data_IF_520634959084
#
_entry.id   IF_520634959084
#
_cell.length_a   1.000
_cell.length_b   1.000
_cell.length_c   1.000
_cell.angle_alpha   90.00
_cell.angle_beta   90.00
_cell.angle_gamma   90.00
#
_symmetry.space_group_name_H-M   'P 1'
#
loop_
_entity.id
_entity.type
_entity.pdbx_description
1 polymer ?
#
# COMPACT_ATOMS: atom_id res chain seq x y z
N UNK A 1 -39.59 -17.67 -36.12
CA UNK A 1 -38.35 -17.95 -36.00
C UNK A 1 -38.71 -17.42 -34.44
N UNK A 2 -38.51 -18.48 -33.19
CA UNK A 2 -38.68 -18.47 -31.73
C UNK A 2 -37.57 -16.93 -31.26
N UNK A 3 -38.43 -15.75 -31.18
CA UNK A 3 -37.30 -14.93 -30.57
C UNK A 3 -37.31 -15.06 -29.66
N UNK A 4 -35.96 -15.69 -28.35
CA UNK A 4 -34.89 -15.83 -27.66
C UNK A 4 -34.86 -14.85 -26.46
N UNK A 5 -35.82 -14.72 -25.50
CA UNK A 5 -35.94 -13.81 -24.37
C UNK A 5 -33.99 -13.68 -24.26
N UNK A 6 -34.04 -12.66 -24.12
CA UNK A 6 -32.73 -12.28 -23.23
C UNK A 6 -32.36 -11.44 -22.22
N UNK A 7 -32.01 -11.76 -21.08
CA UNK A 7 -31.76 -10.74 -20.12
C UNK A 7 -30.26 -10.20 -19.77
N UNK A 8 -30.13 -9.07 -19.15
CA UNK A 8 -29.26 -7.99 -18.92
C UNK A 8 -29.20 -7.23 -17.92
N UNK A 9 -28.25 -7.62 -16.81
CA UNK A 9 -27.84 -6.43 -15.54
C UNK A 9 -27.76 -5.61 -16.02
N UNK A 10 -28.29 -4.22 -15.64
CA UNK A 10 -27.72 -2.87 -15.73
C UNK A 10 -27.65 -2.28 -14.16
N UNK A 11 -27.05 -1.78 -13.66
CA UNK A 11 -26.07 -1.05 -12.11
C UNK A 11 -26.00 0.36 -13.02
N UNK A 12 -27.45 1.26 -12.17
CA UNK A 12 -27.09 2.54 -12.25
C UNK A 12 -26.75 2.99 -10.76
N UNK A 13 -25.80 4.29 -10.51
CA UNK A 13 -24.73 5.07 -10.07
C UNK A 13 -25.37 6.28 -10.23
N UNK A 14 -25.61 7.14 -9.50
CA UNK A 14 -26.15 8.19 -9.42
C UNK A 14 -24.33 9.02 -9.66
N UNK A 15 -24.00 9.79 -10.28
CA UNK A 15 -22.67 10.68 -10.52
C UNK A 15 -22.44 11.10 -9.22
N UNK A 16 -21.20 10.77 -8.68
CA UNK A 16 -20.98 11.34 -7.33
C UNK A 16 -20.94 13.01 -6.78
N UNK A 17 -20.28 13.93 -8.22
CA UNK A 17 -20.48 15.37 -7.72
C UNK A 17 -21.50 15.92 -7.36
N UNK A 18 -23.02 15.44 -7.56
CA UNK A 18 -24.12 15.47 -7.32
C UNK A 18 -23.90 15.30 -5.71
N UNK A 19 -23.79 14.56 -5.03
CA UNK A 19 -23.54 13.99 -3.75
C UNK A 19 -22.92 14.54 -2.82
N UNK A 20 -21.90 15.47 -3.37
CA UNK A 20 -21.10 16.87 -2.90
C UNK A 20 -21.77 18.22 -3.01
N UNK A 21 -22.57 18.16 -3.75
CA UNK A 21 -23.76 19.60 -3.87
C UNK A 21 -24.77 19.48 -3.48
N UNK A 22 -24.86 18.82 -2.97
CA UNK A 22 -26.28 18.41 -1.97
C UNK A 22 -25.77 18.04 -0.32
N UNK A 23 -25.73 19.74 0.25
CA UNK A 23 -24.84 19.64 1.94
C UNK A 23 -26.59 18.98 2.70
N UNK A 24 -27.75 18.89 1.98
CA UNK A 24 -28.75 18.45 3.00
C UNK A 24 -28.76 16.95 2.35
N UNK A 25 -28.42 15.84 3.82
CA UNK A 25 -29.16 14.76 3.55
C UNK A 25 -30.41 14.38 3.11
N UNK A 26 -31.14 15.05 3.79
CA UNK A 26 -32.43 14.36 3.31
C UNK A 26 -33.02 14.78 2.09
N UNK A 27 -32.60 16.04 1.63
CA UNK A 27 -32.76 16.43 -0.22
C UNK A 27 -31.90 15.34 -0.94
N UNK A 28 -30.98 14.61 -0.50
CA UNK A 28 -30.33 13.94 -1.59
C UNK A 28 -30.90 12.46 -1.93
N UNK A 29 -31.20 11.85 -0.12
CA UNK A 29 -31.90 10.94 -0.38
C UNK A 29 -33.88 10.83 -0.71
N UNK A 30 -34.11 11.81 -0.95
CA UNK A 30 -35.62 12.19 -1.76
C UNK A 30 -35.47 12.32 -2.96
N UNK A 31 -34.16 13.21 -3.51
CA UNK A 31 -33.44 12.92 -5.08
C UNK A 31 -33.59 11.87 -5.08
N UNK A 32 -32.77 10.78 -4.44
CA UNK A 32 -32.19 9.55 -4.66
C UNK A 32 -33.30 8.78 -5.09
N UNK A 33 -34.31 8.53 -4.15
CA UNK A 33 -35.39 7.41 -4.25
C UNK A 33 -36.33 7.88 -5.66
N UNK A 34 -36.48 9.19 -5.56
CA UNK A 34 -37.40 9.63 -7.16
C UNK A 34 -36.28 8.87 -8.13
N UNK A 35 -35.53 9.46 -8.26
CA UNK A 35 -34.75 9.00 -9.39
C UNK A 35 -35.21 7.36 -9.49
N UNK A 36 -34.84 6.37 -8.46
CA UNK A 36 -34.92 5.26 -8.83
C UNK A 36 -36.18 4.57 -8.84
N UNK A 37 -37.34 5.52 -8.44
CA UNK A 37 -38.42 5.37 -8.95
C UNK A 37 -39.05 5.63 -10.48
N UNK A 38 -38.77 6.49 -10.89
CA UNK A 38 -38.61 7.12 -12.09
C UNK A 38 -38.10 5.74 -13.18
N UNK A 39 -36.81 5.23 -12.97
CA UNK A 39 -36.37 4.18 -13.60
C UNK A 39 -37.44 2.79 -13.67
N UNK A 40 -37.73 2.57 -12.23
CA UNK A 40 -38.99 1.42 -12.25
C UNK A 40 -39.68 1.55 -13.33
N UNK A 41 -40.53 2.96 -12.71
CA UNK A 41 -41.70 3.08 -13.60
C UNK A 41 -41.56 3.57 -15.39
N UNK A 42 -40.60 3.34 -15.38
CA UNK A 42 -40.25 3.54 -17.08
C UNK A 42 -40.14 2.27 -17.89
N UNK A 43 -39.31 1.03 -16.57
CA UNK A 43 -39.32 -0.13 -16.82
C UNK A 43 -41.13 -1.22 -16.98
N UNK A 44 -41.56 -0.64 -15.98
CA UNK A 44 -42.82 -1.09 -15.89
C UNK A 44 -43.71 -0.84 -16.94
N UNK A 45 -43.81 0.62 -17.71
CA UNK A 45 -44.26 1.59 -18.81
C UNK A 45 -44.57 0.47 -20.00
N UNK A 46 -43.08 0.40 -20.43
CA UNK A 46 -42.54 0.21 -21.35
C UNK A 46 -42.38 -1.59 -21.75
N UNK A 47 -42.29 -2.44 -20.39
CA UNK A 47 -42.46 -4.43 -20.06
C UNK A 47 -41.04 -4.40 -20.30
N UNK A 48 -40.00 -3.59 -20.53
CA UNK A 48 -39.03 -4.29 -20.66
C UNK A 48 -37.69 -4.13 -19.97
N UNK A 49 -38.14 -4.43 -18.29
CA UNK A 49 -36.85 -5.11 -17.17
C UNK A 49 -37.97 -4.86 -15.94
N UNK A 50 -37.20 -5.34 -15.23
CA UNK A 50 -37.85 -4.93 -13.15
C UNK A 50 -36.34 -4.13 -12.32
N UNK A 51 -37.05 -4.18 -11.39
CA UNK A 51 -35.31 -3.66 -10.49
C UNK A 51 -35.31 -5.42 -9.68
N UNK A 52 -34.10 -5.15 -9.39
CA UNK A 52 -33.96 -6.86 -8.71
C UNK A 52 -32.84 -5.97 -7.67
N UNK A 53 -32.43 -5.25 -7.09
CA UNK A 53 -31.75 -4.76 -6.14
C UNK A 53 -31.49 -3.25 -5.88
N UNK A 54 -32.03 -2.06 -4.77
CA UNK A 54 -31.67 -0.95 -4.52
C UNK A 54 -30.26 -1.27 -3.07
N UNK A 55 -29.75 0.09 -3.35
CA UNK A 55 -28.75 0.37 -2.07
C UNK A 55 -28.30 1.85 -2.45
N UNK A 56 -27.83 2.34 -1.08
CA UNK A 56 -27.90 3.90 -1.00
C UNK A 56 -27.87 4.10 -2.22
N UNK A 57 -26.56 3.89 -3.10
CA UNK A 57 -26.27 4.82 -3.78
C UNK A 57 -26.05 4.73 -5.58
N UNK A 58 -26.95 3.21 -5.66
CA UNK A 58 -27.07 2.58 -6.94
C UNK A 58 -28.77 1.62 -7.00
N UNK A 59 -28.91 1.61 -8.15
CA UNK A 59 -30.12 0.51 -8.67
C UNK A 59 -29.74 -0.41 -9.86
N UNK A 60 -30.06 -1.47 -9.33
CA UNK A 60 -29.59 -3.00 -10.37
C UNK A 60 -30.91 -3.30 -10.53
N UNK A 61 -31.50 -3.05 -11.83
CA UNK A 61 -32.11 -3.70 -12.72
C UNK A 61 -32.08 -4.38 -14.05
N UNK A 62 -32.78 -5.73 -14.13
CA UNK A 62 -32.76 -6.63 -15.36
C UNK A 62 -33.50 -5.89 -16.29
N UNK A 63 -32.86 -6.24 -17.03
CA UNK A 63 -33.55 -5.88 -18.75
C UNK A 63 -34.02 -6.92 -19.43
N UNK A 64 -35.28 -7.06 -20.17
CA UNK A 64 -36.01 -8.07 -21.22
C UNK A 64 -35.42 -7.55 -22.33
N UNK A 65 -34.54 -8.12 -23.44
CA UNK A 65 -34.60 -7.82 -24.56
C UNK A 65 -34.70 -8.87 -25.99
N UNK A 66 -35.28 -8.53 -26.74
CA UNK A 66 -35.77 -9.38 -27.69
C UNK A 66 -34.72 -9.19 -29.34
N UNK A 67 -34.34 -7.90 -29.15
CA UNK A 67 -33.81 -7.67 -30.96
C UNK A 67 -32.38 -8.51 -30.71
N UNK A 68 -32.00 -8.70 -32.17
CA UNK A 68 -30.78 -9.70 -32.08
C UNK A 68 -29.88 -8.64 -32.50
N UNK A 69 -29.36 -7.74 -32.39
CA UNK A 69 -28.65 -6.84 -31.89
C UNK A 69 -29.04 -6.19 -30.03
N UNK A 70 -28.10 -6.98 -29.53
CA UNK A 70 -28.75 -6.85 -27.82
C UNK A 70 -27.92 -5.67 -27.51
N UNK A 71 -26.87 -5.38 -27.71
CA UNK A 71 -26.06 -3.68 -27.45
C UNK A 71 -26.71 -2.71 -27.71
N UNK A 72 -27.09 -2.94 -28.64
CA UNK A 72 -27.99 -1.96 -29.00
C UNK A 72 -29.05 -1.34 -28.75
N UNK A 73 -30.36 -2.36 -28.37
CA UNK A 73 -31.15 -2.50 -28.20
C UNK A 73 -30.82 -1.90 -26.47
N UNK A 74 -29.71 -2.17 -25.78
CA UNK A 74 -29.48 -2.00 -24.31
C UNK A 74 -29.08 -0.70 -24.34
N UNK A 75 -28.49 0.11 -25.05
CA UNK A 75 -27.68 1.43 -24.97
C UNK A 75 -29.04 2.41 -25.50
N UNK A 76 -29.89 1.83 -26.24
CA UNK A 76 -31.31 2.84 -26.88
C UNK A 76 -31.61 2.95 -25.04
N UNK A 77 -32.24 1.37 -24.72
CA UNK A 77 -33.11 1.37 -23.37
C UNK A 77 -32.37 2.40 -22.13
N UNK A 78 -30.95 2.75 -22.23
CA UNK A 78 -30.02 3.49 -21.31
C UNK A 78 -30.18 4.74 -21.56
N UNK A 79 -30.37 4.97 -22.58
CA UNK A 79 -29.85 6.58 -22.99
C UNK A 79 -31.37 7.05 -22.71
N UNK A 80 -32.48 6.28 -23.33
CA UNK A 80 -33.76 6.90 -22.71
C UNK A 80 -33.82 7.35 -21.31
N UNK A 81 -33.49 5.94 -20.67
CA UNK A 81 -33.32 6.40 -18.79
C UNK A 81 -32.34 7.39 -18.84
N UNK A 82 -31.35 7.76 -18.83
CA UNK A 82 -30.44 8.70 -18.85
C UNK A 82 -30.94 10.19 -19.07
N UNK A 83 -31.96 10.74 -20.33
CA UNK A 83 -32.60 11.45 -20.43
C UNK A 83 -33.70 12.28 -19.39
N UNK A 84 -34.31 11.04 -19.40
CA UNK A 84 -35.79 11.06 -18.51
C UNK A 84 -34.96 11.21 -17.13
N UNK A 85 -34.16 10.98 -16.70
CA UNK A 85 -33.75 11.48 -15.54
C UNK A 85 -32.69 12.86 -15.49
N UNK A 86 -31.85 12.96 -16.11
CA UNK A 86 -31.44 14.28 -16.63
C UNK A 86 -32.57 15.03 -16.76
N UNK A 87 -33.38 14.91 -17.85
CA UNK A 87 -34.55 16.26 -17.94
C UNK A 87 -35.06 16.80 -16.64
N UNK A 88 -35.75 15.67 -15.87
CA UNK A 88 -36.55 15.82 -14.50
C UNK A 88 -35.70 16.26 -13.05
N UNK A 89 -34.03 15.69 -12.80
CA UNK A 89 -33.89 15.86 -12.03
C UNK A 89 -32.38 16.46 -12.00
N UNK A 90 -32.26 17.10 -13.41
CA UNK A 90 -30.59 17.24 -13.72
C UNK A 90 -29.13 16.35 -13.54
N UNK A 91 -29.65 14.97 -12.85
CA UNK A 91 -28.81 13.98 -12.75
C UNK A 91 -28.18 13.51 -13.62
N UNK A 92 -26.72 13.14 -13.90
CA UNK A 92 -26.09 11.94 -14.40
C UNK A 92 -26.04 10.63 -14.12
N UNK A 93 -26.43 9.91 -14.64
CA UNK A 93 -25.88 8.05 -14.77
C UNK A 93 -25.44 7.68 -15.15
N UNK A 94 -24.34 7.22 -14.50
CA UNK A 94 -23.33 6.03 -14.68
C UNK A 94 -23.94 4.60 -14.52
N UNK A 95 -23.71 3.78 -16.08
CA UNK A 95 -24.39 2.51 -16.31
C UNK A 95 -23.10 1.41 -16.22
N UNK A 96 -23.18 0.49 -15.30
CA UNK A 96 -22.42 -0.97 -15.35
C UNK A 96 -23.41 -1.53 -16.34
N UNK A 97 -23.23 -2.30 -17.39
CA UNK A 97 -23.66 -3.26 -18.07
C UNK A 97 -22.57 -4.77 -17.53
N UNK A 98 -23.79 -5.90 -17.50
CA UNK A 98 -23.43 -7.35 -16.60
C UNK A 98 -23.34 -7.95 -17.52
N UNK A 99 -23.35 -8.63 -17.70
CA UNK A 99 -23.32 -10.28 -18.78
C UNK A 99 -24.80 -10.24 -19.08
N UNK A 100 -25.03 -10.86 -20.34
CA UNK A 100 -26.38 -10.91 -20.86
C UNK A 100 -26.05 -12.53 -21.32
N UNK A 101 -27.46 -13.06 -21.06
CA UNK A 101 -27.88 -14.55 -21.35
C UNK A 101 -29.44 -14.80 -21.44
N UNK A 102 -29.53 -15.82 -21.64
CA UNK A 102 -30.86 -16.91 -22.24
C UNK A 102 -31.33 -17.30 -20.79
N UNK A 103 -30.35 -17.61 -19.41
CA UNK A 103 -31.06 -17.90 -18.64
C UNK A 103 -31.62 -17.08 -17.40
N UNK A 104 -33.30 -17.42 -17.82
CA UNK A 104 -33.62 -16.18 -16.24
C UNK A 104 -33.13 -16.44 -15.08
N UNK A 105 -33.08 -18.01 -14.47
CA UNK A 105 -32.50 -17.84 -13.04
C UNK A 105 -31.06 -17.38 -12.47
N UNK A 106 -30.41 -16.93 -13.23
CA UNK A 106 -28.97 -16.33 -13.19
C UNK A 106 -28.91 -14.66 -12.50
N UNK A 107 -30.23 -14.24 -12.22
CA UNK A 107 -30.22 -12.89 -11.95
C UNK A 107 -29.08 -12.30 -10.51
N UNK A 108 -28.61 -13.26 -10.05
CA UNK A 108 -27.94 -12.82 -9.05
C UNK A 108 -26.24 -12.42 -9.64
N UNK A 109 -26.05 -13.34 -11.17
CA UNK A 109 -24.76 -13.48 -11.03
C UNK A 109 -24.94 -12.10 -12.60
N UNK A 110 -26.53 -11.87 -13.37
CA UNK A 110 -26.12 -10.37 -13.83
C UNK A 110 -26.32 -9.52 -12.77
N UNK A 111 -26.72 -9.31 -11.45
CA UNK A 111 -26.42 -8.28 -10.76
C UNK A 111 -25.24 -8.20 -10.08
N UNK A 112 -24.34 -9.19 -10.25
CA UNK A 112 -23.19 -8.81 -9.70
C UNK A 112 -22.13 -8.72 -10.95
N UNK A 113 -22.24 -8.73 -11.90
CA UNK A 113 -21.33 -8.44 -13.01
C UNK A 113 -21.94 -6.93 -13.19
N UNK A 114 -23.17 -6.46 -13.41
CA UNK A 114 -23.42 -5.21 -13.60
C UNK A 114 -22.71 -4.18 -12.75
N UNK A 115 -23.02 -4.83 -11.12
CA UNK A 115 -22.39 -3.69 -9.97
C UNK A 115 -20.68 -3.71 -10.10
N UNK A 116 -20.25 -5.21 -10.30
CA UNK A 116 -18.63 -4.57 -11.10
C UNK A 116 -18.80 -3.86 -11.86
N UNK A 117 -19.16 -3.89 -13.13
CA UNK A 117 -18.94 -2.94 -14.31
C UNK A 117 -19.38 -1.44 -13.95
N UNK A 118 -19.99 -1.33 -12.92
CA UNK A 118 -20.46 0.02 -12.63
C UNK A 118 -19.13 0.71 -11.59
N UNK A 119 -18.92 -0.24 -10.08
CA UNK A 119 -17.63 0.25 -9.98
C UNK A 119 -16.20 0.66 -10.43
N UNK A 120 -16.31 0.12 -11.99
CA UNK A 120 -14.96 0.76 -12.90
C UNK A 120 -15.27 1.90 -13.10
N UNK A 121 -16.31 2.59 -12.97
CA UNK A 121 -15.97 4.27 -13.15
C UNK A 121 -15.01 4.57 -12.21
N UNK A 122 -14.82 4.15 -10.90
CA UNK A 122 -14.24 4.93 -10.18
C UNK A 122 -12.68 4.65 -10.67
N UNK A 123 -12.54 3.78 -11.23
CA UNK A 123 -11.19 3.45 -12.27
C UNK A 123 -10.86 4.16 -13.68
N UNK A 124 -11.92 4.75 -14.25
CA UNK A 124 -11.63 4.87 -15.59
C UNK A 124 -12.87 5.98 -16.06
N UNK A 125 -13.26 6.45 -15.25
CA UNK A 125 -14.41 7.69 -15.49
C UNK A 125 -15.37 7.47 -16.79
N UNK A 126 -15.28 6.74 -16.86
CA UNK A 126 -15.89 5.65 -18.22
C UNK A 126 -17.35 5.76 -17.88
N UNK A 127 -18.68 6.02 -18.55
CA UNK A 127 -19.97 6.39 -17.80
C UNK A 127 -20.94 5.24 -18.46
N UNK A 128 -20.27 4.44 -19.24
CA UNK A 128 -20.90 3.02 -20.12
C UNK A 128 -20.11 2.27 -20.23
N UNK A 129 -20.18 0.93 -18.73
CA UNK A 129 -18.95 0.59 -18.82
C UNK A 129 -19.48 -1.21 -19.06
N UNK A 130 -19.18 -1.82 -20.02
CA UNK A 130 -19.62 -3.59 -20.19
C UNK A 130 -18.66 -4.41 -20.06
N UNK A 131 -19.41 -5.27 -19.07
CA UNK A 131 -18.63 -6.21 -18.24
C UNK A 131 -17.74 -6.88 -18.90
N UNK A 132 -17.65 -7.23 -20.41
CA UNK A 132 -17.05 -7.88 -21.23
C UNK A 132 -15.57 -7.23 -21.90
N UNK A 133 -16.00 -5.74 -21.92
CA UNK A 133 -14.96 -4.97 -21.80
C UNK A 133 -13.75 -4.74 -21.05
N UNK A 134 -13.96 -5.44 -19.93
CA UNK A 134 -13.01 -5.47 -18.79
C UNK A 134 -12.29 -5.97 -18.83
N UNK A 135 -10.75 -5.12 -19.04
CA UNK A 135 -9.64 -6.23 -18.78
C UNK A 135 -9.10 -6.37 -17.31
N UNK A 136 -9.17 -7.93 -17.21
CA UNK A 136 -8.97 -8.17 -15.86
C UNK A 136 -7.23 -8.37 -15.71
N UNK A 137 -6.97 -7.83 -15.06
CA UNK A 137 -5.52 -8.06 -14.48
C UNK A 137 -5.05 -8.69 -13.52
N UNK A 138 -5.26 -10.20 -13.26
CA UNK A 138 -5.40 -11.00 -12.27
C UNK A 138 -3.83 -10.77 -12.05
N UNK A 139 -2.20 -10.57 -11.38
CA UNK A 139 -1.84 -10.96 -11.57
C UNK A 139 -1.12 -10.64 -10.19
N UNK A 140 -1.51 -10.38 -8.90
CA UNK A 140 -0.82 -9.81 -7.90
C UNK A 140 -1.71 -10.90 -6.81
N UNK A 141 -1.09 -10.98 -5.90
CA UNK A 141 -1.56 -12.06 -4.76
C UNK A 141 -1.66 -11.28 -3.47
N UNK A 142 -2.88 -11.81 -2.10
CA UNK A 142 -2.78 -11.04 -1.16
C UNK A 142 -1.57 -10.89 -0.21
N UNK A 143 -0.40 -12.05 -0.53
CA UNK A 143 0.94 -12.80 -0.28
C UNK A 143 2.01 -11.39 -1.10
N UNK A 144 1.46 -11.03 -1.76
CA UNK A 144 2.77 -10.24 -2.64
C UNK A 144 2.39 -8.74 -2.30
N UNK A 145 1.61 -8.52 -1.65
CA UNK A 145 0.66 -7.10 -1.02
C UNK A 145 1.07 -7.07 0.15
N UNK A 146 1.39 -7.66 1.01
CA UNK A 146 1.90 -8.03 2.47
C UNK A 146 3.52 -7.72 2.17
N UNK A 147 3.97 -8.64 1.42
CA UNK A 147 5.55 -8.46 1.26
C UNK A 147 5.86 -7.56 0.78
N UNK A 148 5.08 -6.16 -0.16
CA UNK A 148 5.08 -4.80 -0.56
C UNK A 148 5.02 -3.66 0.52
N UNK A 149 3.84 -3.95 1.79
CA UNK A 149 3.69 -3.99 3.01
C UNK A 149 5.40 -3.61 3.61
N UNK A 150 5.75 -4.76 3.80
CA UNK A 150 6.95 -4.98 4.72
C UNK A 150 8.26 -4.01 3.72
N UNK A 151 8.12 -3.99 2.74
CA UNK A 151 9.24 -3.47 2.07
C UNK A 151 9.46 -1.92 2.06
N UNK A 152 8.08 -1.61 1.90
CA UNK A 152 7.86 -0.64 2.20
C UNK A 152 8.35 0.36 3.38
N UNK A 153 7.73 0.00 4.51
CA UNK A 153 8.21 -0.22 5.84
C UNK A 153 9.78 0.02 6.35
N UNK A 154 10.83 -0.99 5.12
CA UNK A 154 11.85 -1.02 5.81
C UNK A 154 12.54 -0.12 4.83
N UNK A 155 12.10 0.79 3.58
CA UNK A 155 12.78 1.46 3.16
C UNK A 155 12.10 2.99 3.62
N UNK A 156 11.29 3.27 4.50
CA UNK A 156 11.12 4.29 5.64
C UNK A 156 11.88 4.70 6.53
N UNK A 157 11.97 3.18 7.38
CA UNK A 157 13.24 2.89 8.54
C UNK A 157 14.45 3.20 8.06
N UNK A 158 14.75 3.15 6.82
CA UNK A 158 15.97 3.09 6.35
C UNK A 158 16.03 4.48 5.50
N UNK A 159 15.23 5.69 5.76
CA UNK A 159 15.21 6.43 5.31
C UNK A 159 15.83 6.83 3.71
N UNK A 160 15.48 5.83 2.79
CA UNK A 160 15.56 5.51 1.64
C UNK A 160 14.54 5.92 0.41
N UNK A 161 15.38 7.14 0.00
CA UNK A 161 14.04 7.64 -0.92
C UNK A 161 13.28 7.47 -1.70
N UNK A 162 13.32 6.17 -2.37
CA UNK A 162 12.69 5.21 -3.03
C UNK A 162 11.81 4.12 -2.29
N UNK A 163 11.17 4.61 -1.41
CA UNK A 163 10.27 4.59 -0.55
C UNK A 163 9.12 4.89 -1.31
N UNK A 164 8.81 5.67 -1.97
CA UNK A 164 7.87 6.22 -2.93
C UNK A 164 7.67 5.57 -3.66
N UNK A 165 8.45 4.69 -4.47
CA UNK A 165 8.58 3.89 -5.49
C UNK A 165 7.65 2.69 -5.29
N UNK A 166 8.25 2.11 -3.63
CA UNK A 166 7.25 1.05 -3.31
C UNK A 166 5.68 1.40 -2.91
N UNK A 167 5.71 2.77 -2.39
CA UNK A 167 4.02 2.76 -2.13
C UNK A 167 3.59 3.09 -3.41
N UNK A 168 4.25 3.51 -4.68
CA UNK A 168 3.19 3.38 -5.65
C UNK A 168 3.00 2.41 -6.30
N UNK A 169 4.26 1.00 -6.19
CA UNK A 169 3.58 -0.40 -6.21
C UNK A 169 3.02 -0.81 -5.50
N UNK A 170 2.84 -0.53 -4.23
CA UNK A 170 1.43 -0.78 -3.06
C UNK A 170 0.09 -0.59 -4.02
N UNK A 171 0.50 0.54 -4.44
CA UNK A 171 -1.10 1.23 -4.68
C UNK A 171 -1.43 0.41 -5.60
N UNK A 172 -0.89 0.17 -6.33
CA UNK A 172 -0.67 -0.53 -7.70
C UNK A 172 -1.32 -1.80 -8.05
N UNK A 173 -0.89 -2.44 -6.83
CA UNK A 173 -1.36 -3.72 -6.24
C UNK A 173 -2.89 -4.09 -5.44
N UNK A 174 -3.25 -2.59 -4.73
CA UNK A 174 -4.58 -2.84 -4.39
C UNK A 174 -5.56 -2.57 -4.77
N UNK A 175 -5.32 -1.61 -6.13
CA UNK A 175 -6.08 -1.48 -7.35
C UNK A 175 -6.53 -2.32 -8.19
N UNK A 176 -5.53 -3.35 -8.09
CA UNK A 176 -5.27 -4.47 -9.24
C UNK A 176 -6.46 -5.22 -8.19
N UNK A 177 -6.23 -6.00 -6.80
CA UNK A 177 -6.76 -6.45 -6.49
C UNK A 177 -7.82 -6.53 -5.84
N UNK A 178 -8.83 -4.82 -5.96
CA UNK A 178 -9.84 -4.84 -5.60
C UNK A 178 -10.48 -3.76 -6.70
N UNK A 179 -10.19 -3.64 -8.01
CA UNK A 179 -10.25 -3.48 -9.12
C UNK A 179 -11.83 -3.63 -9.27
N UNK A 180 -12.94 -2.51 -9.36
CA UNK A 180 -14.05 -2.48 -9.11
C UNK A 180 -14.81 -2.19 -7.93
N UNK A 181 -14.16 -1.91 -7.04
CA UNK A 181 -14.65 -1.62 -5.39
C UNK A 181 -13.98 -0.72 -4.71
N UNK A 182 -14.88 0.71 -5.26
CA UNK A 182 -13.81 2.06 -4.49
C UNK A 182 -13.86 1.36 -2.95
N UNK A 183 -14.92 1.37 -2.34
CA UNK A 183 -15.20 0.75 -0.71
C UNK A 183 -13.22 -0.07 0.05
N UNK A 184 -13.65 -1.21 -1.39
CA UNK A 184 -12.15 -1.98 -0.75
C UNK A 184 -10.67 -1.52 -1.09
N UNK A 185 -10.75 -0.45 -2.23
CA UNK A 185 -9.50 0.10 -2.60
C UNK A 185 -9.17 1.10 -1.34
N UNK A 186 -10.75 1.87 -1.36
CA UNK A 186 -10.21 2.56 0.09
C UNK A 186 -9.68 2.17 1.43
N UNK A 187 -10.74 0.81 1.98
CA UNK A 187 -10.04 0.09 3.28
C UNK A 187 -8.87 -0.27 3.39
N UNK A 188 -8.43 -0.84 2.02
CA UNK A 188 -7.00 -1.40 1.94
C UNK A 188 -5.76 -0.55 1.91
N UNK A 189 -6.04 0.75 1.85
CA UNK A 189 -5.11 1.95 1.84
C UNK A 189 -5.00 2.74 2.98
N UNK A 190 -6.05 2.66 3.45
CA UNK A 190 -5.86 2.68 5.32
C UNK A 190 -5.02 2.16 5.81
N UNK A 191 -5.71 0.41 5.64
CA UNK A 191 -4.97 -0.63 6.31
C UNK A 191 -3.39 -0.21 5.86
N UNK A 192 -2.84 0.03 4.68
CA UNK A 192 -1.44 0.14 4.37
C UNK A 192 -0.61 0.89 5.03
N UNK A 193 -1.58 2.03 5.19
CA UNK A 193 -0.95 3.47 6.33
C UNK A 193 -0.59 2.75 7.78
N UNK A 194 -1.70 2.42 8.60
CA UNK A 194 -2.05 1.68 9.69
C UNK A 194 -1.02 0.87 10.16
N UNK A 195 -1.13 -0.01 8.78
CA UNK A 195 0.44 -1.26 9.20
C UNK A 195 1.94 -0.53 9.31
N UNK A 196 2.04 0.05 8.53
CA UNK A 196 3.58 1.56 8.61
C UNK A 196 3.74 2.03 9.47
N UNK A 197 2.42 2.28 10.13
CA UNK A 197 2.44 3.51 11.43
C UNK A 197 2.71 2.25 12.57
N UNK A 198 1.73 1.38 12.72
CA UNK A 198 2.38 0.32 13.96
C UNK A 198 3.66 -0.06 13.48
N UNK A 199 4.13 -0.49 12.76
CA UNK A 199 5.41 -0.82 12.57
C UNK A 199 6.75 -0.08 13.04
N UNK A 200 6.31 1.52 12.54
CA UNK A 200 7.07 2.67 13.60
C UNK A 200 6.94 2.91 14.60
N UNK A 201 5.78 2.27 15.05
CA UNK A 201 5.45 3.27 16.30
C UNK A 201 6.17 2.00 17.06
N UNK A 202 6.02 0.18 16.86
CA UNK A 202 6.78 -0.74 17.38
C UNK A 202 8.63 -0.46 17.26
N UNK A 203 8.75 -0.10 16.60
CA UNK A 203 10.10 1.01 15.93
C UNK A 203 10.88 1.88 16.78
N UNK A 204 9.71 2.28 17.64
CA UNK A 204 9.60 3.83 18.43
C UNK A 204 10.65 5.15 17.71
N UNK A 205 10.39 4.73 16.58
CA UNK A 205 10.28 5.99 15.33
C UNK A 205 9.29 7.30 15.58
N UNK A 206 7.96 6.87 15.76
CA UNK A 206 6.80 7.66 16.14
C UNK A 206 6.48 7.27 17.24
N UNK A 207 5.57 8.09 17.84
CA UNK A 207 4.72 7.75 19.47
C UNK A 207 3.51 8.09 18.51
N UNK A 208 2.18 7.47 20.10
CA UNK A 208 0.92 7.62 20.06
C UNK A 208 0.52 8.94 19.31
N UNK A 209 0.93 10.07 19.67
CA UNK A 209 0.23 11.24 18.95
C UNK A 209 0.37 11.08 17.68
N UNK A 210 1.63 10.64 16.88
CA UNK A 210 1.66 10.76 15.24
C UNK A 210 0.80 9.77 15.15
N UNK A 211 0.44 8.44 15.98
CA UNK A 211 -0.12 7.31 14.93
C UNK A 211 -2.07 7.97 15.19
N UNK A 212 -2.39 8.71 16.33
CA UNK A 212 -3.50 8.96 16.34
C UNK A 212 -4.06 10.64 15.21
N UNK A 213 -2.66 11.24 15.20
CA UNK A 213 -2.64 12.17 13.92
C UNK A 213 -2.95 11.72 12.55
N UNK A 214 -2.13 10.34 11.78
CA UNK A 214 -2.59 9.80 11.09
C UNK A 214 -3.63 9.23 10.90
N UNK A 215 -4.30 8.37 11.82
CA UNK A 215 -5.28 7.61 11.85
C UNK A 215 -6.16 8.94 11.26
N UNK A 216 -6.39 10.07 12.39
CA UNK A 216 -7.96 10.91 11.96
C UNK A 216 -7.30 11.30 9.94
N UNK A 217 -6.08 11.59 9.37
CA UNK A 217 -5.86 12.19 8.50
C UNK A 217 -6.10 11.30 7.46
N UNK A 218 -6.09 9.72 7.44
CA UNK A 218 -6.67 9.01 6.74
C UNK A 218 -7.92 8.32 6.79
N UNK A 219 -8.54 8.86 7.46
CA UNK A 219 -10.20 8.60 7.24
C UNK A 219 -10.88 9.49 6.19
N UNK A 220 -9.96 10.39 6.00
CA UNK A 220 -10.81 11.36 4.55
C UNK A 220 -10.04 10.72 3.73
N UNK A 221 -9.66 9.66 3.16
CA UNK A 221 -9.51 8.85 2.14
C UNK A 221 -10.89 8.23 1.90
N UNK A 222 -11.71 8.23 2.56
CA UNK A 222 -13.11 7.57 2.01
C UNK A 222 -13.76 8.51 1.51
N UNK A 223 -14.71 8.19 0.44
CA UNK A 223 -15.50 9.02 -0.01
C UNK A 223 -14.93 9.76 -1.29
N UNK A 224 -13.67 9.30 -1.72
CA UNK A 224 -13.24 9.91 -2.81
C UNK A 224 -13.75 9.63 -4.03
N UNK A 225 -13.82 10.83 -5.31
CA UNK A 225 -14.58 10.47 -6.21
C UNK A 225 -13.97 9.44 -7.37
N UNK A 226 -12.85 9.75 -7.61
CA UNK A 226 -11.96 8.52 -8.38
C UNK A 226 -10.54 8.20 -7.99
N UNK A 227 -10.71 7.50 -8.69
CA UNK A 227 -9.01 6.66 -8.12
C UNK A 227 -7.73 7.40 -7.93
N UNK A 228 -7.63 8.35 -8.75
CA UNK A 228 -6.76 9.47 -9.08
C UNK A 228 -6.59 10.34 -7.74
N UNK A 229 -7.85 10.66 -7.59
CA UNK A 229 -8.25 11.43 -6.13
C UNK A 229 -7.53 10.85 -4.81
N UNK A 230 -7.85 9.65 -4.89
CA UNK A 230 -7.64 8.85 -3.75
C UNK A 230 -6.15 9.24 -3.93
N UNK A 231 -5.32 8.07 -4.89
CA UNK A 231 -4.14 8.49 -4.82
C UNK A 231 -3.33 9.86 -4.72
N UNK A 232 -3.36 10.54 -5.34
CA UNK A 232 -2.99 11.78 -5.20
C UNK A 232 -3.49 12.25 -3.31
N UNK A 233 -4.37 12.04 -2.89
CA UNK A 233 -4.38 12.17 -1.32
C UNK A 233 -3.69 11.59 -0.69
N UNK A 234 -3.89 10.48 -0.86
CA UNK A 234 -3.16 9.21 0.07
C UNK A 234 -1.65 9.55 -0.44
N UNK A 235 -0.60 9.74 -1.15
CA UNK A 235 0.54 10.44 -1.40
C UNK A 235 0.89 11.13 -0.50
N UNK A 236 0.21 12.43 -0.42
CA UNK A 236 0.30 13.52 -0.17
C UNK A 236 -0.05 13.59 1.49
N UNK A 237 -0.78 12.51 2.34
CA UNK A 237 -0.69 12.32 3.86
C UNK A 237 0.57 11.45 3.79
N UNK A 238 1.00 10.33 3.12
CA UNK A 238 2.37 9.71 3.31
C UNK A 238 3.06 10.45 3.24
N UNK A 239 3.41 11.16 2.42
CA UNK A 239 4.81 11.76 2.43
C UNK A 239 4.88 13.11 3.21
N UNK A 240 3.83 14.06 3.87
CA UNK A 240 4.03 14.61 4.89
C UNK A 240 4.04 13.79 6.42
N UNK A 241 3.64 13.04 6.79
CA UNK A 241 3.57 11.74 7.71
C UNK A 241 5.11 11.48 8.20
N UNK A 242 5.50 11.36 6.59
CA UNK A 242 7.13 10.56 6.72
C UNK A 242 8.06 11.69 6.91
N UNK A 243 8.07 12.70 6.43
CA UNK A 243 8.61 13.67 6.46
C UNK A 243 9.27 14.25 7.57
N UNK A 244 7.26 14.72 8.42
CA UNK A 244 7.37 15.20 9.55
C UNK A 244 7.77 13.85 10.78
N UNK A 245 7.54 13.35 11.02
CA UNK A 245 7.34 11.79 11.75
C UNK A 245 8.76 11.17 11.71
N UNK A 246 9.88 10.85 10.26
CA UNK A 246 10.52 10.23 10.45
C UNK A 246 11.66 10.67 9.95
N UNK A 247 11.75 12.10 9.13
CA UNK A 247 12.84 12.34 8.75
C UNK A 247 13.46 14.06 9.43
N UNK A 248 12.39 14.37 10.08
CA UNK A 248 12.58 15.36 11.00
C UNK A 248 13.39 15.52 12.41
N UNK A 249 12.95 14.20 12.56
CA UNK A 249 14.12 13.82 14.13
C UNK A 249 15.38 13.51 14.19
N UNK A 250 15.77 13.84 12.40
CA UNK A 250 17.60 13.47 12.33
C UNK A 250 18.66 14.06 12.69
N UNK A 251 18.22 15.06 13.40
CA UNK A 251 18.94 16.15 14.65
C UNK A 251 19.78 15.21 16.20
N UNK A 252 18.54 14.66 16.25
CA UNK A 252 18.90 14.03 16.98
C UNK A 252 19.81 12.56 17.15
N UNK A 253 19.56 11.82 15.69
CA UNK A 253 20.28 10.87 15.30
C UNK A 253 22.22 11.08 15.16
N UNK A 254 22.43 12.00 14.91
CA UNK A 254 23.68 12.16 15.02
C UNK A 254 24.66 12.24 16.49
N UNK A 255 23.51 12.51 17.22
CA UNK A 255 24.32 12.14 18.88
C UNK A 255 24.46 10.27 18.97
N UNK A 256 23.32 10.31 18.51
CA UNK A 256 23.16 8.45 18.39
C UNK A 256 24.52 7.33 17.97
N UNK A 257 24.96 8.11 16.30
CA UNK A 257 25.63 7.23 15.99
C UNK A 257 27.10 7.45 16.42
N UNK A 258 27.53 8.72 17.10
CA UNK A 258 28.22 8.98 17.96
C UNK A 258 29.03 8.04 18.77
N UNK A 259 27.88 8.28 19.81
CA UNK A 259 27.53 7.51 21.15
C UNK A 259 28.42 5.88 20.94
N UNK A 260 27.38 5.37 19.72
CA UNK A 260 27.49 4.21 19.23
C UNK A 260 28.84 3.68 18.77
N UNK A 261 29.88 4.55 18.06
CA UNK A 261 30.82 4.76 17.41
C UNK A 261 32.01 4.80 18.43
N UNK A 262 31.97 5.94 19.55
CA UNK A 262 32.34 5.59 20.57
C UNK A 262 32.58 4.65 21.65
N UNK A 263 31.47 3.89 22.04
CA UNK A 263 31.52 2.63 22.79
C UNK A 263 32.14 1.62 22.13
N UNK A 264 31.96 1.43 20.88
CA UNK A 264 32.25 0.25 19.77
C UNK A 264 33.89 0.64 20.09
N UNK A 265 34.26 2.00 19.94
CA UNK A 265 35.72 2.22 19.94
C UNK A 265 36.48 1.70 21.24
N UNK A 266 35.92 2.02 22.16
CA UNK A 266 35.86 1.79 23.76
C UNK A 266 36.34 0.58 24.10
N UNK A 267 35.18 -0.28 23.98
CA UNK A 267 34.64 -1.65 24.29
C UNK A 267 34.52 -2.72 23.33
N UNK A 268 35.49 -2.50 22.02
CA UNK A 268 35.60 -3.53 20.83
C UNK A 268 35.91 -5.08 21.30
N UNK A 269 36.49 -5.33 22.81
CA UNK A 269 36.84 -6.39 22.93
C UNK A 269 35.75 -7.46 23.76
N UNK A 270 34.84 -6.43 24.37
CA UNK A 270 33.33 -7.37 24.74
C UNK A 270 32.53 -7.78 23.74
N UNK A 271 31.75 -8.85 24.09
CA UNK A 271 30.38 -8.76 23.27
C UNK A 271 29.41 -7.76 22.88
N UNK A 272 29.79 -7.37 21.70
CA UNK A 272 28.99 -6.32 21.25
C UNK A 272 27.82 -6.96 20.06
N UNK A 273 26.74 -6.77 20.65
CA UNK A 273 25.77 -7.12 19.97
C UNK A 273 24.76 -6.14 18.93
N UNK A 274 24.57 -5.73 18.08
CA UNK A 274 23.18 -5.26 17.19
C UNK A 274 22.05 -5.14 18.24
N UNK A 275 21.74 -5.79 19.08
CA UNK A 275 20.56 -5.61 20.33
C UNK A 275 21.05 -4.32 20.98
N UNK A 276 22.37 -5.02 21.47
CA UNK A 276 23.02 -4.19 22.70
C UNK A 276 22.90 -2.17 22.32
N UNK A 277 23.59 -2.41 21.23
CA UNK A 277 23.57 -0.93 20.57
C UNK A 277 22.16 -0.49 20.35
N UNK A 278 21.94 -1.10 19.83
CA UNK A 278 20.16 -0.55 19.81
C UNK A 278 19.43 0.04 20.87
N UNK A 279 19.74 -1.06 22.12
CA UNK A 279 18.82 -0.33 23.26
C UNK A 279 19.53 0.69 23.97
N UNK A 280 21.20 0.31 24.09
CA UNK A 280 21.89 2.26 24.74
C UNK A 280 21.18 3.09 23.47
N UNK A 281 20.97 3.65 22.57
CA UNK A 281 20.33 4.37 21.89
C UNK A 281 19.14 4.34 21.76
N UNK A 282 18.33 3.28 22.78
CA UNK A 282 16.45 3.39 22.53
C UNK A 282 16.06 3.22 21.20
N UNK A 283 16.96 2.36 20.36
CA UNK A 283 16.42 2.25 19.05
C UNK A 283 15.74 0.59 19.13
N UNK A 284 14.66 0.55 18.30
CA UNK A 284 14.44 -1.14 17.60
C UNK A 284 15.66 -1.59 17.22
N UNK A 285 16.38 -2.84 17.43
CA UNK A 285 17.51 -3.55 16.22
C UNK A 285 17.31 -3.25 14.68
N UNK A 286 16.17 -3.78 14.09
CA UNK A 286 16.06 -3.33 12.82
C UNK A 286 16.29 -1.93 12.23
N UNK A 287 15.46 -1.11 13.14
CA UNK A 287 15.78 0.02 12.79
C UNK A 287 17.09 0.58 13.22
N UNK A 288 17.64 0.37 14.00
CA UNK A 288 19.30 0.57 14.19
C UNK A 288 20.39 -0.31 13.11
N UNK A 289 19.64 -1.07 12.59
CA UNK A 289 21.01 -2.13 11.51
C UNK A 289 20.75 -1.13 10.52
N UNK A 290 19.55 -0.40 9.83
CA UNK A 290 19.34 0.04 8.70
C UNK A 290 19.63 1.64 8.36
N UNK A 291 19.84 1.99 10.34
CA UNK A 291 20.08 3.67 10.54
C UNK A 291 21.78 3.91 10.46
N UNK A 292 22.22 2.44 11.12
CA UNK A 292 24.02 2.47 11.05
C UNK A 292 24.44 2.37 10.19
N UNK A 293 24.13 1.54 9.07
CA UNK A 293 24.31 1.22 7.78
C UNK A 293 24.20 2.95 7.05
N UNK A 294 23.12 3.67 6.71
CA UNK A 294 23.06 4.78 6.66
C UNK A 294 24.33 5.71 6.39
N UNK A 295 24.30 5.86 8.03
CA UNK A 295 25.90 6.63 8.91
C UNK A 295 26.59 6.01 8.33
N UNK A 296 27.26 4.91 8.61
CA UNK A 296 28.85 4.83 8.75
C UNK A 296 28.79 4.22 7.28
N UNK A 297 27.88 4.24 6.63
CA UNK A 297 28.56 3.11 4.89
C UNK A 297 28.40 2.04 5.16
N UNK A 298 28.42 1.08 6.34
CA UNK A 298 28.62 -0.55 5.79
C UNK A 298 27.76 -1.24 7.50
N UNK A 299 27.35 -2.12 7.30
CA UNK A 299 26.64 -2.51 7.95
C UNK A 299 27.40 -2.94 9.89
N UNK A 300 26.77 -2.72 10.90
CA UNK A 300 27.38 -3.23 12.01
C UNK A 300 28.14 -4.42 12.61
N UNK A 301 28.02 -5.05 11.75
CA UNK A 301 29.01 -6.47 12.06
C UNK A 301 30.29 -6.28 11.14
N UNK A 302 30.60 -5.42 10.17
CA UNK A 302 31.45 -5.08 9.04
C UNK A 302 32.44 -4.03 10.33
N UNK A 303 31.81 -3.01 10.45
CA UNK A 303 32.16 -1.81 10.89
C UNK A 303 32.88 -2.62 12.37
N UNK A 304 32.19 -3.15 13.39
CA UNK A 304 33.10 -3.89 14.43
C UNK A 304 33.70 -4.57 14.42
N UNK A 305 34.12 -5.62 12.72
CA UNK A 305 35.07 -6.17 12.74
C UNK A 305 36.48 -5.56 12.05
N UNK A 306 36.02 -4.29 11.25
CA UNK A 306 36.86 -3.48 11.11
C UNK A 306 37.86 -2.64 12.48
N UNK A 307 36.96 -2.56 13.01
CA UNK A 307 37.57 -2.13 14.47
C UNK A 307 38.43 -3.11 15.67
N UNK A 308 37.81 -4.51 15.07
CA UNK A 308 38.77 -5.29 15.87
C UNK A 308 40.12 -5.50 15.28
N UNK A 309 40.12 -5.63 13.64
CA UNK A 309 41.34 -5.82 12.89
C UNK A 309 42.18 -4.69 12.76
N UNK A 310 42.09 -3.42 13.15
CA UNK A 310 42.25 -2.21 13.22
C UNK A 310 43.33 -2.08 14.39
N UNK A 311 42.54 -2.34 15.68
CA UNK A 311 43.09 -2.42 17.11
C UNK A 311 44.15 -3.94 16.70
N UNK A 312 44.11 -5.17 16.49
CA UNK A 312 44.70 -6.08 16.09
C UNK A 312 46.09 -5.54 15.47
N UNK A 313 46.16 -5.33 14.27
CA UNK A 313 47.31 -4.67 14.17
C UNK A 313 48.10 -3.81 14.84
N UNK A 314 47.39 -3.11 15.00
CA UNK A 314 48.03 -2.05 16.22
C UNK A 314 48.88 -2.87 17.28
N UNK A 315 48.32 -3.79 18.32
CA UNK A 315 48.79 -4.05 18.91
C UNK A 315 50.31 -5.37 18.62
N UNK A 316 49.80 -6.06 17.39
CA UNK A 316 50.59 -6.92 16.58
C UNK A 316 52.08 -5.85 16.12
N UNK A 317 52.22 -4.33 16.24
CA UNK A 317 53.09 -3.72 15.78
C UNK A 317 53.89 -3.17 17.08
N UNK A 318 53.01 -2.88 18.01
CA UNK A 318 53.44 -2.05 19.35
C UNK A 318 53.86 -3.46 20.23
N UNK A 319 53.09 -4.64 20.46
CA UNK A 319 53.67 -5.31 21.31
C UNK A 319 53.83 -6.94 20.82
N UNK A 320 55.07 -7.59 21.72
CA UNK A 320 55.22 -8.41 21.58
C UNK A 320 54.57 -10.18 21.67
N UNK A 321 52.94 -9.57 21.85
CA UNK A 321 51.63 -10.36 22.21
C UNK A 321 52.41 -12.08 21.26
N UNK A 322 51.44 -13.11 21.70
CA UNK A 322 51.32 -14.28 20.58
C UNK A 322 50.14 -14.32 20.44
N UNK A 323 49.54 -14.61 19.06
CA UNK A 323 48.23 -14.92 18.48
C UNK A 323 47.49 -15.04 19.49
N UNK A 324 47.44 -15.89 20.41
CA UNK A 324 46.19 -16.27 20.97
C UNK A 324 46.11 -14.98 21.99
N UNK A 325 46.66 -14.64 22.71
CA UNK A 325 46.87 -13.20 23.64
C UNK A 325 45.91 -12.39 22.69
N UNK A 326 45.98 -12.10 21.61
CA UNK A 326 45.73 -10.93 20.51
C UNK A 326 44.33 -10.98 20.30
N UNK A 327 44.14 -12.08 20.08
CA UNK A 327 43.10 -12.64 19.63
C UNK A 327 41.95 -12.81 20.99
N UNK A 328 42.20 -12.75 22.25
CA UNK A 328 41.60 -12.70 23.51
C UNK A 328 41.89 -11.01 23.59
N UNK A 329 42.30 -10.45 23.42
CA UNK A 329 42.65 -8.81 23.23
C UNK A 329 41.49 -7.79 22.71
N UNK A 330 41.13 -8.51 21.48
CA UNK A 330 40.33 -7.97 20.31
C UNK A 330 39.08 -8.97 20.50
N UNK A 331 38.35 -9.47 21.07
CA UNK A 331 37.32 -9.95 21.83
C UNK A 331 36.42 -10.90 21.03
N UNK A 332 38.13 -11.90 20.83
CA UNK A 332 37.65 -13.13 19.68
C UNK A 332 38.19 -14.33 21.14
N UNK A 333 37.15 -15.28 21.09
CA UNK A 333 36.91 -16.52 22.38
C UNK A 333 38.04 -17.54 21.26
N UNK A 334 37.71 -17.90 19.90
CA UNK A 334 38.67 -18.82 19.63
C UNK A 334 39.92 -17.92 18.72
N UNK A 335 40.60 -18.42 18.56
CA UNK A 335 42.28 -18.23 17.88
C UNK A 335 42.04 -18.61 15.98
N UNK A 336 41.68 -19.30 16.00
CA UNK A 336 41.36 -20.04 14.54
C UNK A 336 40.81 -18.99 14.08
N UNK A 337 39.44 -18.79 14.56
CA UNK A 337 38.26 -17.46 14.09
C UNK A 337 38.95 -16.29 13.70
N UNK A 338 39.43 -15.55 14.95
CA UNK A 338 40.62 -14.78 14.69
C UNK A 338 41.52 -14.47 13.24
N UNK A 339 42.47 -15.76 13.09
CA UNK A 339 43.42 -15.60 12.38
C UNK A 339 42.84 -15.52 11.01
N UNK A 340 41.86 -16.46 10.83
CA UNK A 340 40.99 -16.54 9.23
C UNK A 340 40.39 -15.16 8.86
N UNK A 341 39.66 -14.83 9.95
CA UNK A 341 39.37 -13.15 9.98
C UNK A 341 40.31 -11.53 9.76
N UNK A 342 41.39 -11.98 9.96
CA UNK A 342 42.92 -11.06 9.82
C UNK A 342 43.43 -11.59 8.56
N UNK A 343 43.66 -12.74 8.31
CA UNK A 343 44.10 -13.16 7.28
C UNK A 343 43.08 -13.08 6.01
N UNK A 344 41.91 -12.56 5.97
CA UNK A 344 40.56 -12.19 4.98
C UNK A 344 40.92 -10.65 4.82
N UNK A 345 40.74 -10.08 6.02
CA UNK A 345 41.21 -8.47 6.13
C UNK A 345 42.62 -8.12 5.68
N UNK A 346 43.25 -8.63 5.73
CA UNK A 346 44.98 -7.94 5.66
C UNK A 346 45.65 -8.82 5.03
N UNK A 347 45.02 -9.91 3.84
CA UNK A 347 45.80 -11.06 3.38
C UNK A 347 46.99 -12.20 3.56
N UNK A 348 47.12 -11.61 4.62
CA UNK A 348 47.97 -13.20 5.77
C UNK A 348 47.82 -12.97 6.88
N UNK A 349 48.18 -13.82 7.64
CA UNK A 349 47.64 -14.43 8.89
C UNK A 349 48.66 -13.20 9.84
N UNK A 350 48.33 -13.23 10.88
CA UNK A 350 49.32 -12.10 12.33
C UNK A 350 50.79 -12.43 12.26
N UNK A 351 51.06 -13.83 12.44
CA UNK A 351 52.40 -14.45 12.10
C UNK A 351 53.31 -14.00 11.02
N UNK A 352 52.54 -14.42 9.83
CA UNK A 352 53.08 -13.63 8.52
C UNK A 352 53.11 -12.23 8.48
N UNK A 353 52.73 -11.54 8.67
CA UNK A 353 52.34 -9.72 9.05
C UNK A 353 53.58 -9.38 9.68
N UNK A 354 53.50 -10.05 10.75
CA UNK A 354 54.90 -9.47 11.95
C UNK A 354 56.25 -9.28 11.23
N UNK A 355 55.87 -10.92 10.21
CA UNK A 355 57.84 -10.84 9.78
C UNK A 355 57.76 -10.17 8.63
N UNK A 356 56.90 -9.87 7.70
CA UNK A 356 56.81 -9.13 6.34
C UNK A 356 56.96 -7.82 6.85
N UNK A 357 56.75 -7.31 7.94
CA UNK A 357 56.92 -5.78 7.90
C UNK A 357 58.10 -4.99 9.12
N UNK A 358 58.63 -6.68 9.90
CA UNK A 358 59.88 -5.97 10.64
C UNK A 358 61.04 -5.78 9.84
#
# INVERSE_FOLDING_TARGET
MNEGKYFAGVCFVLKGDLVQRIQDSNRFELMRFAVFKEIEEYLEENRNGFVTKRSENSSTIILVLYSTDLQNETETIISRIREIVYGKYGVELIAGIGEITTQADKVEYLYKTAKFSAGIYYFTQKETIYYQSVERVYNYSFEEFEKKCKELTQKILGHDENWKDSFDESLKIIRNLHYGSCYAVESRCIILAMNVCHDLLECKVIDEENRKKLEREVEALRGQNTYEDLKKKFKSIMERFVNECVFYKGNQENDSIFKVKEYISEHFSEDITLEKMAQMVYMNPYYFSAFFKKETGENFKAYLLEVRMKKALQYLMETNMKTYELASQVGYKDVRTFTDKFRDFYGCSPAKYKKNNR
#
